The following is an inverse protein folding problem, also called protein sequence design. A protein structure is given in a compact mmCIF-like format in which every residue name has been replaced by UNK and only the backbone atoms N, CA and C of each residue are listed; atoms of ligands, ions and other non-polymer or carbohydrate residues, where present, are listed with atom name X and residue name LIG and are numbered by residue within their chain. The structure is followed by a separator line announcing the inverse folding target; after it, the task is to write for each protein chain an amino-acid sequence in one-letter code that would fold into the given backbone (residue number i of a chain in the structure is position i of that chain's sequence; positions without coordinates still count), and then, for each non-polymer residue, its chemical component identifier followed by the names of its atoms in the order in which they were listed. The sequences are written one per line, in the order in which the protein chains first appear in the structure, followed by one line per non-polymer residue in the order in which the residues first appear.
data_IF_051990065088
#
_entry.id   IF_051990065088
#
_cell.length_a   1.000
_cell.length_b   1.000
_cell.length_c   1.000
_cell.angle_alpha   90.00
_cell.angle_beta   90.00
_cell.angle_gamma   90.00
#
_symmetry.space_group_name_H-M   'P 1'
#
loop_
_entity.id
_entity.type
_entity.pdbx_description
1 polymer ?
#
# COMPACT_ATOMS: atom_id res chain seq x y z
N UNK A 1 6.53 -19.49 -4.93
CA UNK A 1 7.55 -18.79 -3.81
C UNK A 1 6.99 -17.64 -3.05
N UNK A 2 6.05 -17.13 -4.00
CA UNK A 2 5.49 -15.83 -3.36
C UNK A 2 4.92 -16.74 -1.28
N UNK A 3 4.76 -17.57 -1.15
CA UNK A 3 4.47 -17.87 0.62
C UNK A 3 5.75 -17.59 1.40
N UNK A 4 6.93 -17.92 0.95
CA UNK A 4 7.97 -18.19 1.41
C UNK A 4 9.15 -16.70 1.42
N UNK A 5 8.78 -16.27 0.46
CA UNK A 5 9.52 -14.93 0.30
C UNK A 5 9.19 -14.58 -1.19
N UNK A 6 9.40 -12.38 -1.08
CA UNK A 6 8.60 -11.22 -2.35
C UNK A 6 10.13 -11.18 -2.79
N UNK A 7 11.28 -11.28 -2.23
CA UNK A 7 12.53 -11.01 -2.48
C UNK A 7 13.04 -12.12 -3.65
N UNK A 8 13.94 -11.72 -4.18
CA UNK A 8 14.92 -13.06 -5.40
C UNK A 8 16.01 -13.03 -4.14
N UNK A 9 16.46 -11.85 -3.91
CA UNK A 9 17.75 -12.91 -3.09
C UNK A 9 17.48 -14.05 -1.81
N UNK A 10 16.81 -13.30 -1.03
CA UNK A 10 15.63 -14.59 -0.26
C UNK A 10 15.13 -15.82 -0.86
N UNK A 11 14.48 -15.74 -1.93
CA UNK A 11 14.33 -17.05 -2.18
C UNK A 11 15.37 -17.53 -2.79
N UNK A 12 16.27 -17.30 -3.58
CA UNK A 12 17.81 -18.21 -3.70
C UNK A 12 18.28 -18.67 -2.42
N UNK A 13 18.64 -17.65 -1.42
CA UNK A 13 19.07 -17.85 -0.32
C UNK A 13 18.38 -19.43 0.64
N UNK A 14 17.33 -19.27 0.27
CA UNK A 14 16.55 -20.60 1.16
C UNK A 14 16.38 -21.34 0.60
N UNK A 15 16.49 -21.91 -0.72
CA UNK A 15 16.72 -22.65 -1.83
C UNK A 15 18.31 -23.45 -1.33
N UNK A 16 19.45 -22.23 -1.52
CA UNK A 16 20.70 -23.08 -1.12
C UNK A 16 20.71 -23.66 0.13
N UNK A 17 19.87 -22.80 1.23
CA UNK A 17 20.53 -23.10 2.63
C UNK A 17 19.55 -24.75 2.71
N UNK A 18 18.45 -24.40 2.12
CA UNK A 18 17.40 -26.33 2.24
C UNK A 18 18.41 -27.32 1.47
N UNK A 19 19.38 -26.75 0.64
CA UNK A 19 20.38 -28.18 -0.28
C UNK A 19 21.25 -28.58 0.43
N UNK A 20 22.03 -27.48 1.10
CA UNK A 20 22.75 -27.71 2.01
C UNK A 20 22.69 -28.69 2.93
N UNK A 21 21.49 -28.81 3.11
CA UNK A 21 20.93 -29.92 4.69
C UNK A 21 20.32 -30.70 3.87
N UNK A 22 20.46 -31.06 2.47
CA UNK A 22 19.43 -32.08 1.87
C UNK A 22 18.42 -32.04 1.37
N UNK A 23 17.75 -31.14 2.11
CA UNK A 23 16.03 -30.88 1.85
C UNK A 23 15.94 -30.53 0.84
N UNK A 24 14.79 -31.14 -0.10
CA UNK A 24 13.75 -31.07 -1.00
C UNK A 24 12.97 -30.02 -1.03
N UNK A 25 12.75 -28.60 -1.70
CA UNK A 25 11.44 -27.63 -1.55
C UNK A 25 10.43 -28.34 -3.03
N UNK A 26 9.71 -28.37 -2.11
CA UNK A 26 8.58 -29.26 -3.46
C UNK A 26 7.30 -28.04 -3.07
N UNK A 27 6.46 -28.11 -4.25
CA UNK A 27 5.32 -26.79 -4.25
C UNK A 27 3.92 -27.62 -4.64
N UNK A 28 2.72 -27.85 -3.82
CA UNK A 28 1.26 -28.21 -4.71
C UNK A 28 1.19 -28.42 -5.55
N UNK A 29 1.73 -27.26 -6.66
CA UNK A 29 1.40 -27.18 -8.08
C UNK A 29 2.60 -28.31 -8.63
N UNK A 30 3.47 -28.56 -8.04
CA UNK A 30 4.47 -29.16 -9.01
C UNK A 30 5.00 -30.59 -8.97
N UNK A 31 5.34 -31.28 -9.61
CA UNK A 31 5.29 -32.75 -9.81
C UNK A 31 6.94 -33.33 -9.50
N UNK A 32 7.58 -32.35 -9.27
CA UNK A 32 9.05 -32.21 -8.97
C UNK A 32 9.40 -31.55 -8.14
N UNK A 33 10.80 -31.81 -7.56
CA UNK A 33 11.38 -30.66 -6.56
C UNK A 33 11.23 -29.73 -7.32
N UNK A 34 11.44 -28.07 -6.70
CA UNK A 34 11.97 -27.06 -7.48
C UNK A 34 13.37 -26.79 -8.27
N UNK A 35 13.52 -26.45 -8.73
CA UNK A 35 15.09 -26.37 -9.33
C UNK A 35 15.85 -24.73 -9.56
N UNK A 36 16.93 -24.50 -9.59
CA UNK A 36 16.82 -23.12 -8.90
C UNK A 36 16.98 -22.20 -10.45
N UNK A 37 16.24 -22.76 -11.71
CA UNK A 37 16.41 -21.58 -12.53
C UNK A 37 14.81 -21.43 -12.46
N UNK A 38 13.55 -22.27 -11.63
CA UNK A 38 12.30 -22.15 -11.58
C UNK A 38 12.38 -21.25 -10.26
N UNK A 39 13.02 -20.96 -9.67
CA UNK A 39 13.14 -20.19 -8.37
C UNK A 39 13.34 -18.57 -8.66
N UNK A 40 14.50 -18.71 -9.77
CA UNK A 40 14.79 -17.86 -10.25
C UNK A 40 13.60 -16.72 -11.17
N UNK A 41 13.12 -17.28 -11.78
CA UNK A 41 12.16 -17.49 -12.69
C UNK A 41 10.53 -16.85 -11.96
N UNK A 42 10.69 -17.47 -11.04
CA UNK A 42 8.86 -17.07 -10.61
C UNK A 42 9.45 -16.03 -9.23
N UNK A 43 10.16 -15.76 -9.03
CA UNK A 43 11.06 -14.82 -7.85
C UNK A 43 11.16 -13.40 -9.02
N UNK A 44 11.82 -14.06 -9.64
CA UNK A 44 11.78 -12.27 -10.77
C UNK A 44 10.12 -12.24 -11.27
N UNK A 45 9.04 -12.97 -11.74
CA UNK A 45 7.96 -12.81 -11.57
C UNK A 45 6.73 -12.05 -10.69
N UNK A 46 7.64 -12.77 -9.50
CA UNK A 46 6.72 -12.00 -8.20
C UNK A 46 6.84 -10.51 -8.25
N UNK A 47 8.08 -10.57 -8.04
CA UNK A 47 8.68 -9.08 -8.36
C UNK A 47 8.15 -7.95 -8.96
N UNK A 48 7.69 -7.88 -10.63
CA UNK A 48 7.14 -7.48 -11.30
C UNK A 48 5.43 -7.06 -11.56
N UNK A 49 5.53 -8.42 -10.76
CA UNK A 49 3.58 -8.41 -10.39
C UNK A 49 3.36 -7.05 -9.38
N UNK A 50 4.14 -7.36 -8.41
CA UNK A 50 4.06 -6.68 -6.72
C UNK A 50 4.42 -4.91 -7.50
N UNK A 51 5.53 -4.78 -8.51
CA UNK A 51 5.59 -3.17 -9.10
C UNK A 51 4.39 -2.54 -9.69
N UNK A 52 4.00 -2.98 -10.76
CA UNK A 52 2.95 -3.38 -11.21
C UNK A 52 1.47 -2.79 -10.01
N UNK A 53 1.15 -3.76 -9.46
CA UNK A 53 0.56 -3.29 -8.66
C UNK A 53 0.38 -2.01 -7.46
N UNK A 54 1.84 -2.11 -7.73
CA UNK A 54 2.03 -0.45 -6.91
C UNK A 54 2.04 0.74 -7.51
N UNK A 55 2.23 0.76 -8.91
CA UNK A 55 2.05 1.31 -10.04
C UNK A 55 0.31 1.88 -10.27
N UNK A 56 -0.22 0.71 -10.89
CA UNK A 56 -2.19 0.33 -10.79
C UNK A 56 -2.88 1.13 -9.44
N UNK A 57 -2.43 0.77 -8.53
CA UNK A 57 -2.77 0.93 -7.13
C UNK A 57 -2.73 2.44 -6.70
N UNK A 58 -1.89 3.23 -6.94
CA UNK A 58 -1.59 4.43 -7.10
C UNK A 58 -1.86 5.59 -7.90
N UNK A 59 -2.04 4.77 -9.60
CA UNK A 59 -2.68 5.77 -10.48
C UNK A 59 -4.63 5.41 -10.28
N UNK A 60 -5.03 4.35 -9.26
CA UNK A 60 -6.22 4.44 -8.92
C UNK A 60 -6.59 5.08 -7.61
N UNK A 61 -5.69 5.37 -6.92
CA UNK A 61 -5.72 6.16 -5.77
C UNK A 61 -6.20 7.88 -6.70
N UNK A 62 -4.97 8.13 -7.39
CA UNK A 62 -4.93 9.84 -7.99
C UNK A 62 -5.99 9.53 -8.28
N UNK A 63 -6.65 8.99 -9.66
CA UNK A 63 -8.03 9.32 -10.22
C UNK A 63 -9.27 8.94 -8.81
N UNK A 64 -9.07 8.17 -8.07
CA UNK A 64 -10.26 8.35 -6.82
C UNK A 64 -9.91 10.08 -5.94
N UNK A 65 -9.03 10.93 -5.72
CA UNK A 65 -8.43 11.86 -5.34
C UNK A 65 -9.19 13.14 -6.26
N UNK A 66 -8.90 12.89 -7.59
CA UNK A 66 -9.35 13.75 -8.52
C UNK A 66 -10.76 13.56 -9.27
N UNK A 67 -11.37 12.49 -8.67
CA UNK A 67 -12.67 13.01 -8.21
C UNK A 67 -13.71 13.46 -7.20
N UNK A 68 -12.44 13.95 -6.15
CA UNK A 68 -12.99 14.50 -5.01
C UNK A 68 -13.77 13.57 -4.03
N UNK A 69 -12.97 12.02 -4.45
CA UNK A 69 -12.91 11.26 -3.20
C UNK A 69 -11.57 10.86 -2.42
N UNK A 70 -12.09 10.36 -1.20
CA UNK A 70 -11.12 9.78 -0.16
C UNK A 70 -10.49 8.43 -0.93
N UNK A 71 -8.75 8.31 -1.03
CA UNK A 71 -8.69 7.15 -1.56
C UNK A 71 -7.83 6.23 -0.64
N UNK A 72 -7.95 6.52 0.49
CA UNK A 72 -7.48 6.33 1.90
C UNK A 72 -8.33 5.54 2.98
N UNK A 73 -8.04 5.51 3.91
CA UNK A 73 -8.64 4.94 5.67
C UNK A 73 -9.33 6.32 6.02
N UNK A 74 -10.03 5.95 6.59
CA UNK A 74 -10.58 7.01 7.73
C UNK A 74 -9.72 7.85 8.60
N UNK A 75 -9.41 9.14 8.08
CA UNK A 75 -8.35 9.75 9.35
C UNK A 75 -9.79 10.29 10.52
N UNK A 76 -8.69 10.27 11.44
CA UNK A 76 -9.30 11.31 12.73
C UNK A 76 -9.52 12.48 12.14
N UNK A 77 -10.61 12.96 12.95
CA UNK A 77 -11.03 14.18 12.68
C UNK A 77 -12.00 14.47 11.43
N UNK A 78 -12.41 12.98 11.06
CA UNK A 78 -13.22 12.98 9.80
C UNK A 78 -14.21 12.03 9.97
N UNK A 79 -15.39 11.84 9.86
CA UNK A 79 -16.16 10.88 9.55
C UNK A 79 -17.10 10.90 7.89
N UNK A 80 -17.13 9.50 7.62
CA UNK A 80 -18.09 8.78 6.26
C UNK A 80 -19.56 9.70 6.22
N UNK A 81 -19.18 10.11 5.33
CA UNK A 81 -20.79 11.18 4.53
C UNK A 81 -21.23 10.30 4.26
N UNK A 82 -22.71 9.93 4.56
CA UNK A 82 -23.64 8.79 3.68
C UNK A 82 -24.62 9.67 2.73
N UNK A 83 -24.30 10.09 1.88
CA UNK A 83 -25.15 10.36 0.81
C UNK A 83 -25.58 9.17 -0.32
N UNK A 84 -26.62 9.59 -0.75
CA UNK A 84 -26.92 8.08 -1.73
C UNK A 84 -27.05 8.72 -3.57
N UNK A 85 -27.14 7.98 -4.08
CA UNK A 85 -27.28 8.48 -5.27
C UNK A 85 -28.95 7.78 -5.46
N UNK A 86 -29.55 8.34 -6.69
CA UNK A 86 -31.19 8.36 -7.02
C UNK A 86 -31.57 7.18 -6.62
N UNK A 87 -30.34 5.88 -7.08
CA UNK A 87 -30.70 4.40 -7.44
C UNK A 87 -30.81 3.79 -6.01
N UNK A 88 -30.26 4.75 -4.74
CA UNK A 88 -30.27 4.01 -2.94
C UNK A 88 -29.19 3.58 -2.90
N UNK A 89 -28.07 3.72 -3.85
CA UNK A 89 -26.52 2.56 -3.28
C UNK A 89 -25.97 4.54 -2.90
N UNK A 90 -25.27 4.44 -1.72
CA UNK A 90 -24.57 4.91 -1.00
C UNK A 90 -22.80 5.40 -1.71
N UNK A 91 -22.65 6.42 -1.82
CA UNK A 91 -21.44 7.54 -2.65
C UNK A 91 -20.30 6.91 -1.65
N UNK A 92 -19.55 5.84 -2.43
CA UNK A 92 -18.13 5.35 -1.66
C UNK A 92 -17.28 6.65 -1.64
N UNK A 93 -16.48 6.61 -0.65
CA UNK A 93 -15.22 7.74 -0.56
C UNK A 93 -15.57 8.87 -0.54
N UNK A 94 -16.67 9.57 -0.53
CA UNK A 94 -17.19 10.66 0.83
C UNK A 94 -16.66 10.82 1.87
N UNK A 95 -16.36 12.07 2.36
CA UNK A 95 -15.76 12.12 3.99
C UNK A 95 -16.43 13.91 4.26
N UNK A 96 -16.97 13.69 5.78
CA UNK A 96 -17.05 15.16 6.19
C UNK A 96 -15.53 15.72 7.14
N UNK A 97 -15.81 16.65 7.63
CA UNK A 97 -15.23 17.23 9.06
C UNK A 97 -16.17 16.72 10.27
N UNK A 98 -15.16 16.15 11.68
CA UNK A 98 -16.03 15.99 12.28
C UNK A 98 -15.46 17.01 13.38
N UNK A 99 -16.18 18.26 13.85
CA UNK A 99 -15.49 19.26 14.42
C UNK A 99 -15.05 19.00 15.53
N UNK A 100 -15.73 18.07 16.37
CA UNK A 100 -14.56 18.06 17.97
C UNK A 100 -13.49 17.38 17.53
N UNK A 101 -13.34 16.32 16.84
CA UNK A 101 -11.82 15.88 16.75
C UNK A 101 -11.09 16.97 15.74
N UNK A 102 -11.58 16.95 15.03
CA UNK A 102 -10.45 18.55 14.38
C UNK A 102 -10.73 19.65 15.29
N UNK A 103 -11.06 20.53 16.17
CA UNK A 103 -10.65 20.86 17.44
C UNK A 103 -9.28 20.43 18.23
N UNK A 104 -9.35 18.79 18.40
CA UNK A 104 -8.20 17.97 19.11
C UNK A 104 -6.90 18.31 18.13
N UNK A 105 -7.10 18.11 16.43
CA UNK A 105 -5.93 18.13 15.57
C UNK A 105 -5.33 19.77 15.91
N UNK A 106 -6.24 20.51 15.52
CA UNK A 106 -5.63 21.69 15.92
C UNK A 106 -4.80 22.26 16.90
N UNK A 107 -5.21 21.79 18.12
CA UNK A 107 -4.85 21.81 19.49
C UNK A 107 -3.71 21.52 19.36
N UNK A 108 -3.70 19.88 19.09
CA UNK A 108 -2.05 19.35 18.95
C UNK A 108 -0.88 19.95 18.25
N UNK A 109 -1.28 20.67 17.02
CA UNK A 109 -0.68 21.30 15.99
C UNK A 109 -0.21 22.57 16.75
N UNK A 110 -0.81 23.41 17.58
CA UNK A 110 -0.91 24.44 18.02
C UNK A 110 0.47 24.29 19.40
N UNK A 111 0.28 23.55 19.74
CA UNK A 111 1.00 22.80 20.98
C UNK A 111 2.29 22.29 20.65
N UNK A 112 2.18 21.55 19.66
CA UNK A 112 3.50 20.84 19.19
C UNK A 112 4.69 21.73 18.14
N UNK A 113 4.18 22.86 17.87
CA UNK A 113 4.69 23.72 16.90
C UNK A 113 6.52 24.57 17.39
N UNK A 114 7.39 23.66 17.57
CA UNK A 114 8.74 24.53 17.36
C UNK A 114 8.84 25.57 16.11
N UNK A 115 9.07 26.46 15.91
CA UNK A 115 9.37 27.57 14.67
C UNK A 115 9.64 27.13 13.17
N UNK A 116 10.52 25.69 13.30
CA UNK A 116 10.89 25.15 11.89
C UNK A 116 9.90 24.26 11.35
N UNK A 117 8.95 24.10 11.41
CA UNK A 117 7.82 22.31 10.98
C UNK A 117 7.16 23.57 9.66
N UNK A 118 6.88 24.30 10.08
CA UNK A 118 6.12 25.61 9.08
C UNK A 118 6.51 25.45 7.49
N UNK A 119 8.07 25.39 7.49
CA UNK A 119 8.31 25.73 6.32
C UNK A 119 8.36 24.62 5.31
N UNK A 120 8.17 23.31 5.73
CA UNK A 120 7.95 21.81 4.91
C UNK A 120 6.88 21.69 4.43
N UNK A 121 5.62 22.11 4.88
CA UNK A 121 4.22 22.14 4.02
C UNK A 121 4.02 22.99 3.26
N UNK A 122 5.10 24.03 2.85
CA UNK A 122 4.36 24.83 1.90
C UNK A 122 5.62 24.82 0.80
N UNK A 123 5.94 23.48 0.64
CA UNK A 123 7.10 23.63 -0.44
C UNK A 123 6.57 23.07 -2.03
N UNK A 124 5.46 22.34 -1.89
CA UNK A 124 5.12 21.46 -3.01
C UNK A 124 3.66 21.87 -3.98
N UNK A 125 2.96 22.90 -3.39
CA UNK A 125 1.45 23.17 -4.28
C UNK A 125 1.83 24.50 -4.67
N UNK A 126 2.88 24.95 -5.42
CA UNK A 126 3.12 26.24 -6.10
C UNK A 126 4.32 25.72 -7.04
N UNK A 127 4.59 24.57 -7.63
CA UNK A 127 4.96 23.91 -8.41
C UNK A 127 4.39 22.83 -9.45
N UNK A 128 3.95 22.79 -9.87
CA UNK A 128 3.17 22.56 -11.21
C UNK A 128 1.91 22.30 -11.78
#
# INVERSE_FOLDING_TARGET
MDRISRDMEHSAGILKTLRFHDIDLWTVTGAAPIKDMEVGIRSLLSHEQIEDGRIKTREGMKHTIRKGKAAGGLAYSYRVKLEYVSKGEHIRGLREKEPQEAEIVRWIFEQSAPPLMVKALNWNYMAA
#
